data_IF_171705487911
#
_entry.id   IF_171705487911
#
_cell.length_a   1.000
_cell.length_b   1.000
_cell.length_c   1.000
_cell.angle_alpha   90.00
_cell.angle_beta   90.00
_cell.angle_gamma   90.00
#
_symmetry.space_group_name_H-M   'P 1'
#
loop_
_entity.id
_entity.type
_entity.pdbx_description
1 polymer ?
#
# COMPACT_ATOMS: atom_id res chain seq x y z
N UNK A 1 -6.71 -46.35 -9.22
CA UNK A 1 -7.84 -45.72 -9.24
C UNK A 1 -7.72 -44.95 -7.61
N UNK A 2 -7.91 -43.91 -8.04
CA UNK A 2 -8.02 -42.79 -7.00
C UNK A 2 -9.07 -43.08 -6.14
N UNK A 3 -8.92 -43.05 -4.74
CA UNK A 3 -10.20 -43.12 -4.11
C UNK A 3 -10.46 -41.68 -4.19
N UNK A 4 -11.75 -41.69 -4.24
CA UNK A 4 -13.04 -40.55 -4.19
C UNK A 4 -12.78 -39.63 -2.85
N UNK A 5 -12.17 -39.67 -1.74
CA UNK A 5 -11.40 -39.59 -0.84
C UNK A 5 -10.64 -38.51 -0.87
N UNK A 6 -9.92 -38.90 -1.67
CA UNK A 6 -8.21 -38.43 -1.58
C UNK A 6 -8.78 -36.93 -2.79
N UNK A 7 -9.75 -36.86 -3.21
CA UNK A 7 -10.02 -36.09 -4.46
C UNK A 7 -10.77 -34.95 -3.68
N UNK A 8 -11.68 -35.84 -3.24
CA UNK A 8 -12.04 -34.17 -2.43
C UNK A 8 -11.34 -33.64 -1.06
N UNK A 9 -9.86 -34.04 -0.34
CA UNK A 9 -9.13 -33.54 0.55
C UNK A 9 -8.01 -32.87 -0.63
N UNK A 10 -8.00 -33.36 -1.82
CA UNK A 10 -7.23 -32.61 -3.09
C UNK A 10 -7.86 -31.10 -2.93
N UNK A 11 -9.40 -30.80 -3.59
CA UNK A 11 -10.15 -29.89 -3.47
C UNK A 11 -10.17 -29.25 -2.62
N UNK A 12 -10.65 -29.89 -1.25
CA UNK A 12 -10.37 -28.93 -0.03
C UNK A 12 -9.28 -28.19 0.50
N UNK A 13 -7.86 -28.58 -0.26
CA UNK A 13 -6.20 -28.22 0.13
C UNK A 13 -6.14 -26.88 -0.83
N UNK A 14 -7.13 -27.02 -2.00
CA UNK A 14 -6.82 -25.57 -2.90
C UNK A 14 -7.90 -25.03 -2.78
N UNK A 15 -9.02 -24.81 -2.02
CA UNK A 15 -9.88 -23.22 -2.31
C UNK A 15 -9.06 -22.72 -0.71
N UNK A 16 -8.33 -23.71 0.12
CA UNK A 16 -7.46 -22.40 1.11
C UNK A 16 -6.11 -21.75 1.06
N UNK A 17 -5.61 -21.85 -0.10
CA UNK A 17 -4.24 -21.47 -0.86
C UNK A 17 -4.92 -19.81 -1.33
N UNK A 18 -5.80 -19.18 -1.41
CA UNK A 18 -6.35 -18.28 -2.05
C UNK A 18 -6.23 -17.18 -1.56
N UNK A 19 -5.70 -16.98 -0.18
CA UNK A 19 -5.88 -15.60 0.58
C UNK A 19 -5.15 -14.14 -0.55
N UNK A 20 -5.70 -13.12 -0.96
CA UNK A 20 -5.30 -12.90 -1.65
C UNK A 20 -4.21 -11.44 -1.00
N UNK A 21 -3.28 -11.00 -1.34
CA UNK A 21 -2.92 -9.70 0.08
C UNK A 21 -3.10 -8.48 -0.94
N UNK A 22 -4.02 -7.73 -0.86
CA UNK A 22 -3.80 -6.37 -1.80
C UNK A 22 -3.59 -5.24 -0.81
N UNK A 23 -2.48 -5.64 -0.17
CA UNK A 23 -1.44 -4.60 -0.19
C UNK A 23 -0.46 -3.68 -1.51
N UNK A 24 -0.39 -2.82 -1.10
CA UNK A 24 0.76 -1.60 -1.99
C UNK A 24 1.82 -1.35 -1.15
N UNK A 25 2.50 -1.01 -1.23
CA UNK A 25 3.71 -0.27 -0.99
C UNK A 25 4.23 0.70 -1.50
N UNK A 26 4.72 1.79 -0.92
CA UNK A 26 5.16 3.07 -1.29
C UNK A 26 6.62 3.75 -0.75
N UNK A 27 7.71 3.01 -1.35
CA UNK A 27 9.09 3.55 -0.43
C UNK A 27 9.56 4.40 -1.35
N UNK A 28 10.45 5.31 -0.48
CA UNK A 28 11.24 6.48 -1.47
C UNK A 28 12.23 6.90 -0.49
N UNK A 29 12.91 7.78 -1.32
CA UNK A 29 14.13 9.05 -0.15
C UNK A 29 14.05 10.00 -0.75
N UNK A 30 14.29 10.88 0.22
CA UNK A 30 14.58 12.63 -0.16
C UNK A 30 15.80 12.59 -0.24
N UNK A 31 16.33 13.69 -0.87
CA UNK A 31 18.01 13.85 -1.02
C UNK A 31 18.20 14.36 0.22
N UNK A 32 17.29 15.49 -0.28
CA UNK A 32 17.27 16.80 1.45
C UNK A 32 16.22 16.73 1.98
N UNK A 33 16.39 15.87 3.17
CA UNK A 33 14.99 15.68 4.24
C UNK A 33 14.84 16.84 5.04
N UNK A 34 13.78 16.84 5.58
CA UNK A 34 13.98 17.51 7.02
C UNK A 34 13.34 16.13 8.29
N UNK A 35 14.58 15.69 8.63
CA UNK A 35 13.61 14.51 9.40
C UNK A 35 12.99 15.15 10.84
N UNK A 36 11.56 14.10 10.90
CA UNK A 36 10.71 13.61 11.98
C UNK A 36 9.71 14.65 11.39
N UNK A 37 9.49 15.40 9.99
CA UNK A 37 8.34 15.78 9.47
C UNK A 37 7.94 14.53 8.44
N UNK A 38 6.13 14.46 8.82
CA UNK A 38 5.22 13.89 7.91
C UNK A 38 5.11 14.54 6.26
N UNK A 39 5.17 12.88 5.55
CA UNK A 39 4.86 13.22 4.55
C UNK A 39 3.65 12.60 4.21
N UNK A 40 2.93 13.21 3.91
CA UNK A 40 1.04 12.73 3.04
C UNK A 40 0.97 12.03 1.97
N UNK A 41 0.37 11.01 2.21
CA UNK A 41 -0.35 10.32 1.20
C UNK A 41 -1.82 10.65 1.00
N UNK A 42 -2.13 11.53 -0.63
CA UNK A 42 -3.39 11.75 -0.69
C UNK A 42 -3.79 10.63 -1.76
N UNK A 43 -4.79 9.89 -1.79
CA UNK A 43 -5.89 9.61 -2.89
C UNK A 43 -6.57 10.44 -3.73
N UNK A 44 -6.27 9.98 -4.89
CA UNK A 44 -7.36 11.18 -6.03
C UNK A 44 -8.61 10.14 -6.55
N UNK A 45 -9.62 10.77 -5.61
CA UNK A 45 -10.88 10.13 -6.24
C UNK A 45 -11.49 11.07 -7.65
N UNK A 46 -12.25 10.81 -7.87
CA UNK A 46 -13.07 11.37 -8.99
C UNK A 46 -13.39 12.31 -8.69
N UNK A 47 -13.94 13.29 -7.75
CA UNK A 47 -13.63 14.66 -7.48
C UNK A 47 -13.00 15.36 -6.32
N UNK A 48 -11.88 14.71 -5.93
CA UNK A 48 -11.26 15.34 -4.80
C UNK A 48 -9.63 14.63 -4.73
N UNK A 49 -8.89 15.04 -3.91
CA UNK A 49 -7.83 14.68 -3.76
C UNK A 49 -8.15 14.43 -1.88
N UNK A 50 -7.93 12.85 -0.90
CA UNK A 50 -8.20 12.64 -0.01
C UNK A 50 -7.02 11.75 0.51
N UNK A 51 -6.93 12.90 1.91
CA UNK A 51 -5.27 12.19 2.81
C UNK A 51 -5.71 10.97 3.29
N UNK A 52 -4.99 9.75 2.76
CA UNK A 52 -5.39 8.68 3.59
C UNK A 52 -4.14 8.30 3.95
N UNK A 53 -3.35 8.33 4.17
CA UNK A 53 -2.02 7.58 5.41
C UNK A 53 -1.10 9.39 5.62
N UNK A 54 0.05 8.78 6.63
CA UNK A 54 1.22 9.91 6.85
C UNK A 54 2.30 8.91 7.25
N UNK A 55 3.58 9.51 6.50
CA UNK A 55 4.61 8.28 7.30
C UNK A 55 5.80 9.58 7.57
N UNK A 56 6.52 9.27 8.86
CA UNK A 56 7.47 10.05 9.36
C UNK A 56 8.59 10.05 7.92
N UNK A 57 9.61 10.97 7.83
CA UNK A 57 10.71 10.83 7.06
C UNK A 57 11.98 10.48 8.09
N UNK A 58 12.78 9.50 8.07
CA UNK A 58 13.66 9.05 8.92
C UNK A 58 14.93 10.21 8.79
N UNK A 59 15.54 9.73 9.70
CA UNK A 59 16.95 10.65 9.43
C UNK A 59 17.80 10.67 8.13
N UNK A 60 17.50 9.29 7.39
CA UNK A 60 18.48 9.56 6.30
C UNK A 60 17.23 9.68 4.79
N UNK A 61 16.22 10.17 5.10
CA UNK A 61 15.23 11.03 4.31
C UNK A 61 14.32 9.77 4.02
N UNK A 62 14.60 8.53 4.20
CA UNK A 62 13.42 7.20 3.64
C UNK A 62 12.02 7.46 4.15
N UNK A 63 10.61 7.00 3.65
CA UNK A 63 9.51 7.20 4.38
C UNK A 63 8.99 5.63 3.33
N UNK A 64 7.60 5.02 4.40
CA UNK A 64 7.59 3.90 3.67
C UNK A 64 5.73 4.23 4.44
N UNK A 65 5.19 3.55 3.10
CA UNK A 65 3.42 3.65 3.39
C UNK A 65 2.92 1.97 3.26
N UNK A 66 2.26 1.34 3.78
CA UNK A 66 1.94 0.18 3.36
C UNK A 66 0.41 0.39 3.91
N UNK A 67 -0.41 -0.13 2.36
CA UNK A 67 -1.93 0.01 2.81
C UNK A 67 -2.84 -1.30 2.02
N UNK A 68 -3.26 -1.73 2.72
CA UNK A 68 -4.26 -2.06 2.13
C UNK A 68 -5.73 -1.59 0.97
N UNK A 69 -5.33 -2.54 -0.20
CA UNK A 69 -7.15 -1.19 -0.97
C UNK A 69 -7.73 -2.80 -1.74
N UNK A 70 -8.36 -2.32 -1.79
CA UNK A 70 -9.48 -3.10 -2.62
C UNK A 70 -9.15 -3.00 -3.86
N UNK A 71 -9.02 -1.95 -4.72
CA UNK A 71 -8.74 -1.28 -6.19
C UNK A 71 -7.83 -0.52 -6.51
N UNK A 72 -6.80 -0.55 -8.02
CA UNK A 72 -5.63 0.15 -8.24
C UNK A 72 -6.62 1.88 -8.18
N UNK A 73 -5.52 2.78 -7.54
CA UNK A 73 -5.94 3.90 -7.59
C UNK A 73 -5.21 5.26 -7.63
N UNK A 74 -5.01 6.27 -7.83
CA UNK A 74 -3.96 7.22 -8.41
C UNK A 74 -3.81 7.58 -6.54
N UNK A 75 -2.17 7.92 -6.68
CA UNK A 75 -1.65 8.50 -5.77
C UNK A 75 -0.85 9.48 -5.52
N UNK A 76 -0.98 10.86 -4.91
CA UNK A 76 0.12 11.91 -4.91
C UNK A 76 0.95 12.05 -3.07
N UNK A 77 2.12 12.43 -3.30
CA UNK A 77 2.87 12.79 -2.05
C UNK A 77 2.94 14.04 -1.72
N UNK A 78 2.58 14.65 -1.11
CA UNK A 78 2.80 15.97 -0.29
C UNK A 78 3.48 16.03 0.86
N UNK A 79 4.36 17.17 1.27
CA UNK A 79 4.76 17.73 2.57
C UNK A 79 3.92 18.52 3.35
N UNK A 80 3.11 18.73 2.61
CA UNK A 80 1.67 20.15 3.33
C UNK A 80 0.68 19.83 2.64
N UNK A 81 -0.23 20.75 2.48
CA UNK A 81 -1.43 21.16 2.04
C UNK A 81 -1.31 21.70 0.33
N UNK A 82 0.32 22.61 0.38
CA UNK A 82 0.54 23.31 -0.73
C UNK A 82 1.44 22.35 -1.79
N UNK A 83 2.34 22.07 -0.93
CA UNK A 83 3.55 21.14 -1.13
C UNK A 83 3.38 19.87 -1.97
N UNK A 84 3.22 19.50 -3.05
CA UNK A 84 3.21 18.19 -3.86
C UNK A 84 4.92 17.84 -4.32
N UNK A 85 4.70 16.69 -3.81
CA UNK A 85 6.04 16.05 -4.67
C UNK A 85 5.83 14.90 -6.16
N UNK A 86 5.85 15.72 -7.12
CA UNK A 86 5.15 15.49 -8.30
C UNK A 86 6.55 15.00 -9.19
#
# INVERSE_FOLDING_TARGET
MMNKSWICILVLLVTITGCKNNNIEINGKLLDPTPGKYLYLDELKSTELITVDSAIINEDGRFSFIRKVEYPSFYLLKADEKNYLT
#
